data_IF_917185906933
#
_entry.id   IF_917185906933
#
_cell.length_a   1.000
_cell.length_b   1.000
_cell.length_c   1.000
_cell.angle_alpha   90.00
_cell.angle_beta   90.00
_cell.angle_gamma   90.00
#
_symmetry.space_group_name_H-M   'P 1'
#
loop_
_entity.id
_entity.type
_entity.pdbx_description
1 polymer ?
#
# COMPACT_ATOMS: atom_id res chain seq x y z
N UNK A 1 2.51 -5.08 -25.70
CA UNK A 1 3.60 -5.57 -25.27
C UNK A 1 4.52 -4.25 -24.73
N UNK A 2 4.68 -4.90 -23.27
CA UNK A 2 5.81 -3.76 -22.48
C UNK A 2 7.30 -3.89 -23.34
N UNK A 3 7.65 -2.94 -24.00
CA UNK A 3 9.64 -3.91 -24.41
C UNK A 3 10.06 -3.26 -23.24
N UNK A 4 10.49 -4.92 -22.83
CA UNK A 4 11.59 -4.87 -22.07
C UNK A 4 12.44 -3.64 -21.56
N UNK A 5 13.06 -2.98 -22.56
CA UNK A 5 13.80 -2.22 -22.73
C UNK A 5 13.57 -0.97 -21.89
N UNK A 6 12.01 -0.45 -22.47
CA UNK A 6 11.54 0.63 -21.98
C UNK A 6 11.64 0.56 -20.30
N UNK A 7 11.14 -0.52 -19.67
CA UNK A 7 10.87 -0.59 -18.65
C UNK A 7 12.32 -0.46 -17.63
N UNK A 8 13.80 -1.06 -17.99
CA UNK A 8 15.12 -1.34 -17.59
C UNK A 8 15.57 0.32 -18.03
N UNK A 9 14.98 0.45 -18.90
CA UNK A 9 15.70 2.13 -18.84
C UNK A 9 15.01 2.93 -18.10
N UNK A 10 14.01 2.64 -17.37
CA UNK A 10 13.55 4.11 -16.54
C UNK A 10 13.90 3.21 -15.11
N UNK A 11 14.34 2.01 -14.72
CA UNK A 11 14.63 1.77 -13.46
C UNK A 11 16.41 1.91 -13.41
N UNK A 12 16.60 2.12 -14.78
CA UNK A 12 18.40 2.64 -14.73
C UNK A 12 18.25 4.13 -14.82
N UNK A 13 17.16 5.25 -15.00
CA UNK A 13 17.35 6.58 -14.56
C UNK A 13 16.71 6.78 -13.50
N UNK A 14 16.51 6.02 -12.46
CA UNK A 14 15.59 6.33 -10.89
C UNK A 14 17.21 7.04 -10.59
N UNK A 15 16.22 8.08 -9.77
CA UNK A 15 16.93 9.11 -8.75
C UNK A 15 17.77 8.03 -7.93
N UNK A 16 18.94 7.96 -7.27
CA UNK A 16 19.53 7.30 -6.04
C UNK A 16 18.39 6.84 -4.77
N UNK A 17 17.72 8.44 -4.75
CA UNK A 17 16.54 8.36 -3.74
C UNK A 17 15.54 7.72 -3.62
N UNK A 18 15.16 7.58 -4.77
CA UNK A 18 13.98 6.75 -5.71
C UNK A 18 14.22 5.60 -5.21
N UNK A 19 15.45 5.12 -5.96
CA UNK A 19 15.13 3.96 -6.04
C UNK A 19 15.68 3.20 -4.15
N UNK A 20 16.31 4.24 -3.00
CA UNK A 20 16.18 3.51 -1.76
C UNK A 20 14.65 3.29 -1.67
N UNK A 21 13.77 4.35 -1.63
CA UNK A 21 12.82 4.17 -1.51
C UNK A 21 12.19 3.31 -1.77
N UNK A 22 12.10 2.90 -2.57
CA UNK A 22 11.75 1.74 -3.60
C UNK A 22 11.86 0.38 -2.50
N UNK A 23 13.30 0.00 -2.25
CA UNK A 23 14.03 -0.66 -2.00
C UNK A 23 13.47 -1.04 -0.24
N UNK A 24 13.28 0.06 0.32
CA UNK A 24 12.92 0.07 1.63
C UNK A 24 11.09 -0.65 1.29
N UNK A 25 10.33 -0.44 0.91
CA UNK A 25 8.81 -0.30 0.56
C UNK A 25 8.83 -2.13 0.01
N UNK A 26 9.63 -2.55 -0.37
CA UNK A 26 9.97 -3.74 -0.79
C UNK A 26 10.09 -4.71 0.71
N UNK A 27 11.43 -4.03 1.70
CA UNK A 27 11.59 -4.60 2.82
C UNK A 27 10.59 -4.63 3.48
N UNK A 28 9.74 -3.25 3.24
CA UNK A 28 8.46 -2.88 4.48
C UNK A 28 7.31 -4.26 3.88
N UNK A 29 7.34 -4.65 2.71
CA UNK A 29 6.46 -5.66 2.36
C UNK A 29 6.44 -7.18 2.90
N UNK A 30 7.71 -7.60 2.86
CA UNK A 30 8.47 -8.66 3.51
C UNK A 30 8.12 -8.89 4.55
N UNK A 31 8.59 -7.67 5.26
CA UNK A 31 8.65 -7.98 6.67
C UNK A 31 6.91 -7.80 7.43
N UNK A 32 5.77 -7.26 6.69
CA UNK A 32 4.78 -6.98 7.06
C UNK A 32 4.33 -8.68 6.74
N UNK A 33 4.53 -9.21 5.74
CA UNK A 33 3.83 -10.87 5.28
C UNK A 33 4.77 -11.71 6.55
N UNK A 34 5.38 -11.32 7.26
CA UNK A 34 6.18 -12.18 8.34
C UNK A 34 5.68 -11.57 9.99
N UNK A 35 4.38 -10.92 9.60
CA UNK A 35 4.57 -10.12 10.74
C UNK A 35 5.13 -9.55 11.54
N UNK A 36 6.70 -8.91 11.50
CA UNK A 36 7.72 -8.53 12.25
C UNK A 36 7.28 -6.85 12.23
N UNK A 37 6.84 -6.48 13.38
CA UNK A 37 7.14 -5.30 13.98
C UNK A 37 7.78 -4.03 13.36
N UNK A 38 9.23 -4.56 12.78
CA UNK A 38 9.98 -4.10 12.06
C UNK A 38 9.80 -3.38 10.47
N UNK A 39 8.56 -4.27 10.10
CA UNK A 39 7.97 -3.66 8.79
C UNK A 39 7.68 -1.72 8.74
N UNK A 40 7.22 -1.64 9.79
CA UNK A 40 6.91 -0.53 10.55
C UNK A 40 8.15 0.75 10.17
N UNK A 41 9.38 0.47 10.67
CA UNK A 41 10.54 1.65 10.70
C UNK A 41 10.74 1.76 8.70
N UNK A 42 10.32 0.79 8.08
CA UNK A 42 11.05 0.82 7.16
C UNK A 42 9.79 1.42 6.23
N UNK A 43 8.52 0.84 6.98
CA UNK A 43 7.59 1.66 6.15
C UNK A 43 7.62 3.34 6.62
N UNK A 44 8.22 3.80 7.50
CA UNK A 44 8.29 5.12 7.75
C UNK A 44 9.29 5.60 6.76
N UNK A 45 10.27 5.18 6.91
CA UNK A 45 11.63 5.72 6.10
C UNK A 45 11.61 5.80 4.74
N UNK A 46 10.20 4.69 4.40
CA UNK A 46 10.12 5.03 2.52
C UNK A 46 9.23 6.00 2.70
N UNK A 47 8.73 6.26 3.03
CA UNK A 47 7.52 7.26 3.19
C UNK A 47 8.04 8.83 3.22
N UNK A 48 8.81 8.28 3.96
CA UNK A 48 9.88 9.75 4.69
C UNK A 48 10.19 10.14 3.19
N UNK A 49 10.83 9.50 2.78
CA UNK A 49 11.62 9.75 1.58
C UNK A 49 10.58 10.39 0.60
N UNK A 50 9.80 9.61 -0.11
CA UNK A 50 9.05 10.28 -0.55
C UNK A 50 7.89 11.24 -0.71
N UNK A 51 7.55 11.40 0.81
CA UNK A 51 7.32 13.29 1.36
C UNK A 51 7.90 13.96 0.38
N UNK A 52 9.42 13.87 1.05
CA UNK A 52 10.23 14.53 0.62
C UNK A 52 10.33 15.29 -0.86
N UNK A 53 10.66 13.91 -1.77
CA UNK A 53 10.62 13.80 -3.33
C UNK A 53 9.31 14.38 -4.04
N UNK A 54 7.94 13.83 -2.75
CA UNK A 54 6.71 14.51 -4.06
C UNK A 54 6.61 16.00 -3.67
N UNK A 55 6.83 16.38 -2.15
CA UNK A 55 7.09 18.06 -2.03
C UNK A 55 7.93 18.48 -2.76
N UNK A 56 9.30 18.34 -3.20
CA UNK A 56 10.14 19.31 -4.23
C UNK A 56 9.61 18.74 -5.89
N UNK A 57 9.00 18.06 -5.74
CA UNK A 57 8.29 17.16 -7.46
C UNK A 57 7.42 18.50 -7.55
N UNK A 58 6.77 19.34 -6.64
CA UNK A 58 5.47 19.95 -6.42
C UNK A 58 4.18 19.15 -6.84
N UNK A 59 4.35 18.11 -6.04
CA UNK A 59 3.36 17.13 -5.63
C UNK A 59 3.07 17.42 -4.70
N UNK A 60 2.24 18.20 -3.85
CA UNK A 60 1.56 18.20 -2.38
C UNK A 60 0.86 17.03 -2.12
N UNK A 61 -0.28 16.73 -3.13
CA UNK A 61 -1.11 16.09 -2.75
C UNK A 61 -0.57 14.53 -2.76
N UNK A 62 0.42 14.21 -3.31
CA UNK A 62 0.95 12.71 -3.33
C UNK A 62 1.75 12.79 -1.39
N UNK A 63 2.66 13.82 -1.70
CA UNK A 63 3.63 14.27 -0.45
C UNK A 63 2.29 13.90 0.93
N UNK A 64 0.93 14.94 0.75
CA UNK A 64 -0.08 14.69 2.16
C UNK A 64 -0.21 13.19 2.26
N UNK A 65 -0.58 12.40 1.00
CA UNK A 65 -0.90 10.82 1.13
C UNK A 65 0.55 10.17 1.79
N UNK A 66 1.78 10.65 1.87
CA UNK A 66 2.60 10.33 1.90
C UNK A 66 2.91 9.91 3.85
N UNK A 67 2.32 11.49 3.83
CA UNK A 67 2.73 11.72 5.46
C UNK A 67 1.67 11.18 6.29
N UNK A 68 0.27 10.83 5.87
CA UNK A 68 -0.99 9.42 6.20
C UNK A 68 -0.07 8.29 6.39
N UNK A 69 0.40 7.94 5.50
CA UNK A 69 1.29 6.59 5.67
C UNK A 69 2.15 6.50 6.50
N UNK A 70 2.99 7.93 6.86
CA UNK A 70 3.98 7.88 8.03
C UNK A 70 2.90 7.82 9.44
N UNK A 71 2.13 8.38 9.23
CA UNK A 71 1.73 8.14 10.19
C UNK A 71 0.67 6.65 10.61
N UNK A 72 0.53 6.24 10.00
CA UNK A 72 0.07 4.80 9.84
C UNK A 72 1.30 4.48 10.37
N UNK A 73 2.53 4.53 9.87
CA UNK A 73 3.61 3.50 10.53
C UNK A 73 3.74 3.40 11.72
N UNK A 74 3.61 5.17 12.10
CA UNK A 74 4.15 5.34 13.56
C UNK A 74 2.85 4.42 14.71
N UNK A 75 1.54 4.54 13.99
CA UNK A 75 0.63 3.93 14.83
C UNK A 75 0.69 2.40 14.73
N UNK A 76 0.80 1.69 13.40
CA UNK A 76 1.40 0.41 13.53
C UNK A 76 2.25 0.22 14.05
N UNK A 77 3.58 0.54 14.41
CA UNK A 77 4.38 0.27 15.50
C UNK A 77 4.13 0.28 16.63
N UNK A 78 3.61 1.51 16.94
CA UNK A 78 3.23 0.97 18.69
C UNK A 78 2.22 0.20 18.81
N UNK A 79 1.28 -0.16 18.08
CA UNK A 79 0.31 -1.20 17.73
C UNK A 79 0.68 -2.46 17.88
N UNK A 80 1.84 -2.81 17.30
CA UNK A 80 2.81 -4.02 16.79
C UNK A 80 3.33 -4.15 18.31
N UNK A 81 4.23 -3.32 18.39
CA UNK A 81 4.85 -3.24 20.10
C UNK A 81 4.41 -3.59 21.09
N UNK A 82 3.43 -2.68 21.55
CA UNK A 82 2.51 -3.16 23.11
C UNK A 82 2.03 -4.04 23.31
N UNK A 83 1.71 -5.20 22.31
CA UNK A 83 1.32 -6.51 22.39
C UNK A 83 2.62 -7.64 23.03
N UNK A 84 3.81 -7.34 22.32
CA UNK A 84 5.27 -8.17 22.50
C UNK A 84 5.66 -7.79 24.20
N UNK A 85 5.51 -6.68 25.13
CA UNK A 85 5.49 -6.32 26.13
C UNK A 85 4.64 -7.30 26.99
N UNK A 86 3.50 -7.63 26.59
CA UNK A 86 1.89 -8.06 27.64
C UNK A 86 1.82 -9.39 27.15
N UNK A 87 2.63 -10.33 26.67
CA UNK A 87 2.61 -11.94 26.79
C UNK A 87 1.06 -12.36 25.60
N UNK A 88 0.34 -11.11 24.87
CA UNK A 88 -0.57 -11.26 24.16
C UNK A 88 -0.36 -10.62 22.88
N UNK A 89 0.27 -11.37 21.93
CA UNK A 89 0.29 -10.63 20.47
C UNK A 89 -0.88 -10.70 20.07
N UNK A 90 -1.09 -9.49 19.24
CA UNK A 90 -2.23 -9.21 18.53
C UNK A 90 -2.10 -10.14 17.39
N UNK A 91 -3.29 -10.72 17.21
CA UNK A 91 -4.12 -12.12 16.61
C UNK A 91 -4.17 -11.86 15.18
N UNK A 92 -3.87 -12.19 14.28
CA UNK A 92 -5.01 -11.88 12.99
C UNK A 92 -5.97 -12.31 13.56
N UNK A 93 -7.03 -11.16 12.38
CA UNK A 93 -8.49 -11.53 13.03
C UNK A 93 -9.05 -11.62 11.33
N UNK A 94 -10.24 -12.55 11.52
CA UNK A 94 -10.90 -12.18 9.95
C UNK A 94 -12.14 -11.37 9.98
N UNK A 95 -12.80 -11.02 9.41
CA UNK A 95 -13.64 -9.49 9.08
C UNK A 95 -15.30 -10.36 8.66
N UNK A 96 -16.16 -10.42 9.23
CA UNK A 96 -17.34 -10.75 8.50
C UNK A 96 -18.06 -10.47 7.14
N UNK A 97 -18.69 -10.78 6.50
CA UNK A 97 -18.98 -10.47 5.30
C UNK A 97 -19.47 -9.27 5.13
N UNK A 98 -20.55 -8.73 6.17
CA UNK A 98 -21.38 -7.82 6.20
C UNK A 98 -20.18 -6.42 6.48
N UNK A 99 -18.82 -6.65 7.57
CA UNK A 99 -17.75 -5.72 7.76
C UNK A 99 -17.14 -5.57 6.38
N UNK A 100 -17.12 -6.66 5.78
CA UNK A 100 -16.61 -6.38 3.96
C UNK A 100 -16.81 -5.89 3.15
N UNK A 101 -18.27 -6.23 3.10
CA UNK A 101 -19.53 -5.18 2.51
C UNK A 101 -19.13 -4.06 2.71
N UNK A 102 -19.45 -3.24 3.95
CA UNK A 102 -19.42 -2.20 4.36
C UNK A 102 -18.18 -1.50 4.32
N UNK A 103 -16.96 -1.82 3.90
CA UNK A 103 -15.94 -1.54 3.70
C UNK A 103 -15.96 -1.08 2.36
N UNK A 104 -16.09 -2.46 1.23
CA UNK A 104 -16.15 -1.48 0.04
C UNK A 104 -17.19 -0.82 -0.12
N UNK A 105 -18.89 -0.78 0.27
CA UNK A 105 -19.33 0.13 -0.06
C UNK A 105 -18.94 1.79 0.52
N UNK A 106 -18.30 1.77 1.53
CA UNK A 106 -17.94 3.09 1.82
C UNK A 106 -16.61 3.68 0.98
N UNK A 107 -15.54 2.58 1.06
CA UNK A 107 -14.50 2.77 -0.36
C UNK A 107 -14.75 3.35 -1.46
N UNK A 108 -16.25 2.58 -1.76
CA UNK A 108 -16.33 3.02 -3.78
C UNK A 108 -17.22 4.13 -3.07
N UNK A 109 -18.06 4.73 -2.45
CA UNK A 109 -18.71 6.09 -2.38
C UNK A 109 -17.71 7.16 -1.98
N UNK A 110 -16.70 6.60 -1.40
CA UNK A 110 -15.71 7.82 -1.10
C UNK A 110 -14.73 8.15 -2.47
N UNK A 111 -14.40 7.07 -3.16
CA UNK A 111 -13.40 6.46 -4.23
C UNK A 111 -14.33 8.01 -5.26
N UNK A 112 -15.66 7.63 -5.07
CA UNK A 112 -16.69 8.51 -6.49
C UNK A 112 -16.56 9.98 -6.29
N UNK A 113 -17.05 10.02 -5.11
CA UNK A 113 -16.32 11.60 -4.76
C UNK A 113 -15.77 11.78 -4.72
N UNK A 114 -14.19 11.48 -4.46
CA UNK A 114 -13.01 12.07 -4.95
C UNK A 114 -12.53 11.85 -6.54
N UNK A 115 -13.16 10.87 -7.50
CA UNK A 115 -12.63 10.75 -8.86
C UNK A 115 -13.93 12.05 -9.11
N UNK A 116 -14.88 12.80 -8.63
CA UNK A 116 -15.82 13.49 -9.16
C UNK A 116 -15.07 14.94 -9.30
N UNK A 117 -14.10 15.14 -7.90
CA UNK A 117 -13.44 16.27 -7.89
C UNK A 117 -12.32 16.32 -8.55
N UNK A 118 -11.53 15.09 -8.75
CA UNK A 118 -10.67 14.65 -9.71
C UNK A 118 -10.85 15.29 -11.16
N UNK A 119 -11.73 14.95 -11.63
CA UNK A 119 -12.22 15.12 -13.37
C UNK A 119 -12.46 16.48 -13.10
N UNK A 120 -13.30 17.65 -12.30
CA UNK A 120 -13.55 18.50 -12.63
C UNK A 120 -12.17 19.69 -12.43
N UNK A 121 -11.28 19.14 -11.83
CA UNK A 121 -9.63 19.81 -11.40
C UNK A 121 -9.01 19.40 -12.47
N UNK A 122 -9.18 18.33 -13.73
CA UNK A 122 -8.05 17.57 -14.54
C UNK A 122 -6.66 17.56 -14.34
N UNK A 123 -6.92 17.15 -12.88
CA UNK A 123 -5.32 16.66 -11.90
C UNK A 123 -5.14 15.38 -12.32
N UNK A 124 -5.87 14.42 -12.77
CA UNK A 124 -5.89 12.73 -13.38
C UNK A 124 -6.19 12.68 -14.65
N UNK A 125 -5.00 11.82 -15.46
CA UNK A 125 -5.63 11.58 -16.72
C UNK A 125 -6.63 10.16 -16.29
N UNK A 126 -6.67 9.52 -15.19
CA UNK A 126 -7.48 8.83 -15.01
C UNK A 126 -8.50 8.42 -13.66
N UNK A 127 -9.11 9.72 -13.19
CA UNK A 127 -9.89 10.26 -12.33
C UNK A 127 -10.23 9.07 -11.39
N UNK A 128 -11.41 8.29 -11.93
CA UNK A 128 -12.06 7.38 -11.28
C UNK A 128 -10.77 6.17 -10.70
N UNK A 129 -10.03 5.48 -11.36
CA UNK A 129 -8.99 4.41 -11.11
C UNK A 129 -7.80 5.18 -10.16
N UNK A 130 -7.53 6.15 -10.30
CA UNK A 130 -6.70 7.01 -9.29
C UNK A 130 -7.10 7.27 -8.19
N UNK A 131 -8.72 7.63 -8.27
CA UNK A 131 -9.31 7.65 -7.50
C UNK A 131 -9.44 6.52 -5.94
N UNK A 132 -9.73 5.39 -6.84
CA UNK A 132 -9.78 4.25 -6.20
C UNK A 132 -8.90 3.34 -5.62
N UNK A 133 -7.71 3.78 -6.51
CA UNK A 133 -6.45 3.18 -6.00
C UNK A 133 -5.68 3.61 -4.64
N UNK A 134 -6.29 5.50 -4.60
CA UNK A 134 -5.81 6.07 -3.19
C UNK A 134 -6.62 5.93 -2.33
N UNK A 135 -7.99 6.15 -2.26
CA UNK A 135 -8.79 5.66 -1.12
C UNK A 135 -8.91 4.48 -0.61
N UNK A 136 -8.70 3.62 -1.62
CA UNK A 136 -8.88 1.91 -0.95
C UNK A 136 -7.47 1.69 -0.23
N UNK A 137 -6.33 1.99 -0.65
CA UNK A 137 -5.24 2.15 -0.62
C UNK A 137 -5.18 2.44 0.94
N UNK A 138 -5.16 3.57 1.73
CA UNK A 138 -5.64 4.37 2.72
C UNK A 138 -6.45 3.73 3.82
N UNK A 139 -7.69 2.90 3.16
CA UNK A 139 -7.90 2.61 4.25
C UNK A 139 -7.92 1.04 4.82
N UNK A 140 -7.14 0.22 3.66
CA UNK A 140 -6.76 -0.53 3.68
C UNK A 140 -5.36 -0.72 4.20
N UNK A 141 -4.52 0.41 4.45
CA UNK A 141 -2.93 0.23 5.29
C UNK A 141 -3.67 -0.01 6.64
N UNK A 142 -5.08 0.79 7.01
CA UNK A 142 -5.28 0.55 8.68
C UNK A 142 -5.98 -0.76 8.74
N UNK A 143 -6.36 -1.68 8.25
CA UNK A 143 -6.92 -3.14 7.91
C UNK A 143 -5.38 -3.77 7.88
N UNK A 144 -4.32 -3.77 7.42
CA UNK A 144 -2.82 -4.15 7.84
C UNK A 144 -2.66 -3.91 9.16
N UNK A 145 -2.40 -3.00 9.82
CA UNK A 145 -2.12 -2.21 11.25
C UNK A 145 -2.92 -2.95 12.17
N UNK A 146 -4.19 -3.66 11.88
CA UNK A 146 -5.11 -3.96 12.82
C UNK A 146 -4.77 -5.59 12.48
N UNK A 147 -4.16 -6.29 11.80
CA UNK A 147 -3.83 -7.37 11.46
C UNK A 147 -5.45 -8.06 11.32
N UNK A 148 -5.92 -7.57 10.03
CA UNK A 148 -7.19 -7.68 9.56
C UNK A 148 -6.87 -8.89 8.35
N UNK A 149 -7.08 -10.28 8.42
CA UNK A 149 -6.41 -11.02 7.73
C UNK A 149 -6.96 -10.92 5.54
N UNK A 150 -8.08 -10.38 5.84
CA UNK A 150 -8.09 -10.01 4.10
C UNK A 150 -7.50 -8.59 3.73
N UNK A 151 -7.01 -7.88 4.56
CA UNK A 151 -6.07 -6.78 3.87
C UNK A 151 -5.10 -7.01 2.80
N UNK A 152 -4.50 -8.46 2.65
CA UNK A 152 -3.99 -8.73 1.66
C UNK A 152 -4.59 -9.09 0.34
N UNK A 153 -5.94 -9.87 0.79
CA UNK A 153 -6.59 -9.73 -0.75
C UNK A 153 -6.79 -8.52 -1.15
N UNK A 154 -7.13 -7.83 -0.75
CA UNK A 154 -7.24 -6.45 -0.87
C UNK A 154 -6.20 -5.28 -1.45
N UNK A 155 -5.00 -5.80 -0.84
CA UNK A 155 -3.72 -5.25 -1.56
C UNK A 155 -3.87 -5.92 -2.99
N UNK A 156 -3.84 -7.31 -3.09
CA UNK A 156 -4.00 -7.86 -4.67
C UNK A 156 -4.65 -7.12 -5.74
N UNK A 157 -6.09 -7.07 -5.13
CA UNK A 157 -6.84 -5.87 -6.03
C UNK A 157 -6.02 -4.73 -6.49
N UNK A 158 -5.69 -3.85 -5.21
CA UNK A 158 -5.46 -2.25 -4.98
C UNK A 158 -3.96 -2.21 -5.83
N UNK A 159 -3.03 -3.00 -5.60
CA UNK A 159 -2.06 -3.38 -6.40
C UNK A 159 -2.13 -3.12 -7.99
N UNK A 160 -3.11 -4.16 -8.47
CA UNK A 160 -3.05 -4.79 -9.97
C UNK A 160 -4.09 -3.50 -10.37
N UNK A 161 -5.09 -2.64 -9.41
CA UNK A 161 -5.41 -1.70 -9.99
C UNK A 161 -4.28 -0.33 -10.32
N UNK A 162 -3.42 -0.36 -9.22
CA UNK A 162 -2.32 0.86 -9.47
C UNK A 162 -1.76 0.54 -10.87
N UNK A 163 -1.07 -0.77 -11.00
CA UNK A 163 -0.10 -0.95 -12.17
C UNK A 163 -0.82 -0.41 -13.67
N UNK A 164 -2.25 -1.29 -13.56
CA UNK A 164 -2.99 -0.62 -14.72
C UNK A 164 -2.68 1.02 -15.01
N UNK A 165 -3.19 1.62 -13.85
CA UNK A 165 -3.08 3.41 -13.94
C UNK A 165 -1.42 3.94 -13.81
N UNK A 166 -0.83 2.99 -13.40
CA UNK A 166 1.03 3.40 -13.66
C UNK A 166 1.07 3.36 -15.10
N UNK A 167 0.87 2.04 -15.80
CA UNK A 167 1.29 1.90 -17.28
C UNK A 167 0.09 2.83 -18.20
N UNK A 168 -0.76 3.68 -17.75
CA UNK A 168 -1.89 4.93 -18.67
C UNK A 168 -1.09 5.47 -18.35
N UNK A 169 -0.28 5.99 -17.17
CA UNK A 169 -0.03 7.57 -17.19
C UNK A 169 1.49 7.00 -17.32
N UNK A 170 2.26 6.49 -18.15
CA UNK A 170 3.81 5.89 -18.44
C UNK A 170 4.72 6.09 -17.63
N UNK A 171 4.28 5.79 -16.05
CA UNK A 171 5.34 5.24 -14.74
C UNK A 171 5.89 3.90 -14.67
N UNK A 172 6.18 3.34 -16.04
CA UNK A 172 6.47 1.62 -16.15
C UNK A 172 7.40 1.32 -14.87
N UNK A 173 8.18 2.35 -14.70
CA UNK A 173 9.05 1.35 -13.33
C UNK A 173 8.27 1.43 -11.88
N UNK A 174 7.31 2.29 -12.16
CA UNK A 174 6.23 2.19 -10.64
C UNK A 174 5.95 1.20 -11.12
N UNK A 175 5.09 1.37 -12.05
CA UNK A 175 4.48 0.35 -12.56
C UNK A 175 4.93 -1.25 -12.18
N UNK A 176 5.94 -1.32 -12.75
CA UNK A 176 6.92 -3.36 -12.48
C UNK A 176 7.30 -3.21 -10.66
N UNK A 177 7.28 -1.93 -9.96
CA UNK A 177 7.44 -2.02 -8.74
C UNK A 177 5.74 -2.79 -8.17
N UNK A 178 5.04 -2.14 -8.56
CA UNK A 178 3.56 -2.79 -7.78
C UNK A 178 3.49 -4.12 -8.84
N UNK A 179 3.91 -4.40 -9.91
CA UNK A 179 3.71 -6.29 -9.79
C UNK A 179 4.71 -6.83 -9.01
N UNK A 180 6.04 -6.80 -8.28
CA UNK A 180 6.54 -6.80 -7.06
C UNK A 180 5.47 -7.13 -6.14
N UNK A 181 4.91 -6.09 -5.78
CA UNK A 181 4.24 -6.30 -4.31
C UNK A 181 2.82 -6.67 -4.64
N UNK A 182 2.54 -7.07 -5.62
CA UNK A 182 1.38 -7.96 -5.98
C UNK A 182 1.80 -9.15 -5.55
N UNK A 183 2.69 -9.32 -6.14
CA UNK A 183 3.80 -10.90 -5.93
C UNK A 183 3.83 -11.12 -4.36
N UNK A 184 4.21 -10.12 -3.64
CA UNK A 184 4.36 -10.16 -2.27
C UNK A 184 3.03 -10.37 -1.67
N UNK A 185 2.21 -9.60 -2.05
CA UNK A 185 0.66 -9.57 -1.58
C UNK A 185 0.17 -11.01 -1.32
N UNK A 186 0.49 -12.19 -2.24
CA UNK A 186 -0.33 -13.24 -2.59
C UNK A 186 0.78 -14.48 -1.65
N UNK A 187 2.42 -13.89 -1.42
CA UNK A 187 2.93 -14.33 -0.17
C UNK A 187 2.53 -13.63 1.01
N UNK A 188 2.17 -13.06 1.36
CA UNK A 188 1.25 -12.24 2.74
C UNK A 188 0.40 -12.65 2.64
N UNK A 189 -0.47 -13.07 2.25
CA UNK A 189 -1.69 -13.72 2.07
C UNK A 189 -1.74 -15.15 2.50
N UNK A 190 -0.96 -15.91 1.66
CA UNK A 190 -0.71 -17.23 2.38
C UNK A 190 0.14 -17.24 3.37
N UNK A 191 0.95 -16.44 4.16
CA UNK A 191 1.80 -16.82 5.45
C UNK A 191 0.64 -16.29 6.09
N UNK A 192 -0.18 -15.20 6.74
CA UNK A 192 -1.23 -14.96 7.49
C UNK A 192 -2.10 -15.87 6.91
N UNK A 193 -3.31 -16.69 6.63
CA UNK A 193 -4.03 -18.03 6.65
C UNK A 193 -3.38 -19.08 7.24
N UNK A 194 -2.11 -19.25 6.72
CA UNK A 194 -1.31 -20.54 7.88
C UNK A 194 -1.29 -20.02 9.37
N UNK A 195 -1.01 -18.74 9.89
CA UNK A 195 -0.47 -18.50 10.81
C UNK A 195 -1.71 -18.66 11.76
N UNK A 196 -3.08 -17.92 10.71
CA UNK A 196 -4.63 -17.84 11.20
C UNK A 196 -5.28 -19.07 11.69
N UNK A 197 -4.86 -19.86 10.80
CA UNK A 197 -5.53 -21.74 11.10
C UNK A 197 -4.96 -21.90 12.12
N UNK A 198 -3.41 -22.01 12.45
CA UNK A 198 -2.52 -22.36 13.65
C UNK A 198 -2.92 -21.65 15.09
N UNK A 199 -3.61 -20.70 14.97
CA UNK A 199 -3.98 -19.33 15.94
C UNK A 199 -5.45 -19.77 16.65
N UNK A 200 -6.33 -20.84 15.93
CA UNK A 200 -7.41 -21.90 16.17
C UNK A 200 -7.01 -22.87 16.31
N UNK A 201 -6.32 -23.62 16.01
CA UNK A 201 -5.88 -25.30 16.82
C UNK A 201 -5.47 -25.06 18.22
#
# INVERSE_FOLDING_TARGET
MMDSNVVINALMAMPAWESIAALLGVAYIILAAKESKWCWPFAFANTLIYTVLFWEGQLPMQALLNLYYMGMAIYGYILWRKHVDNESDILITSWSYSKQILFLLVGTILSLVTAYFLEKTAISQSPYLDASVTIFSIMNTWLLARKILQNWMYWIIIDSAAIMLYIQTEYYATAALFVLYTILAFVGAINWQKRFNQQKS
#
